data_IF_600990485632
#
_entry.id   IF_600990485632
#
_cell.length_a   1.000
_cell.length_b   1.000
_cell.length_c   1.000
_cell.angle_alpha   90.00
_cell.angle_beta   90.00
_cell.angle_gamma   90.00
#
_symmetry.space_group_name_H-M   'P 1'
#
loop_
_entity.id
_entity.type
_entity.pdbx_description
1 polymer ?
#
# COMPACT_ATOMS: atom_id res chain seq x y z
N UNK A 1 -29.35 35.92 -16.72
CA UNK A 1 -27.83 35.33 -17.06
C UNK A 1 -27.87 33.92 -16.40
N UNK A 2 -27.73 32.81 -17.73
CA UNK A 2 -27.70 31.46 -17.25
C UNK A 2 -25.71 31.58 -16.87
N UNK A 3 -25.57 31.36 -15.65
CA UNK A 3 -24.49 30.64 -15.27
C UNK A 3 -23.56 29.74 -15.83
N UNK A 4 -22.69 30.05 -16.54
CA UNK A 4 -21.36 29.62 -17.46
C UNK A 4 -21.15 28.23 -16.41
N UNK A 5 -22.24 27.29 -16.18
CA UNK A 5 -21.41 25.97 -15.44
C UNK A 5 -19.66 25.60 -16.29
N UNK A 6 -18.85 26.28 -15.05
CA UNK A 6 -17.75 25.50 -15.49
C UNK A 6 -17.08 24.50 -16.07
N UNK A 7 -16.41 23.91 -17.07
CA UNK A 7 -16.13 22.83 -17.92
C UNK A 7 -16.04 21.86 -16.97
N UNK A 8 -16.80 20.78 -17.18
CA UNK A 8 -16.88 19.42 -16.61
C UNK A 8 -15.01 18.94 -16.53
N UNK A 9 -14.63 19.31 -15.34
CA UNK A 9 -13.21 18.54 -15.17
C UNK A 9 -13.21 17.14 -15.35
N UNK A 10 -12.83 16.19 -16.41
CA UNK A 10 -12.44 14.76 -16.47
C UNK A 10 -10.96 14.66 -15.75
N UNK A 11 -11.34 13.38 -15.10
CA UNK A 11 -10.21 12.40 -14.72
C UNK A 11 -9.31 11.59 -15.68
N UNK A 12 -8.07 11.95 -16.57
CA UNK A 12 -7.59 11.31 -17.62
C UNK A 12 -7.35 10.02 -16.85
N UNK A 13 -7.64 8.82 -18.01
CA UNK A 13 -7.07 7.56 -17.83
C UNK A 13 -6.84 6.82 -18.54
N UNK A 14 -5.18 6.12 -18.39
CA UNK A 14 -5.16 5.43 -19.81
C UNK A 14 -5.08 4.04 -19.41
N UNK A 15 -5.43 3.10 -20.24
CA UNK A 15 -5.29 1.69 -20.57
C UNK A 15 -4.65 0.97 -21.35
N UNK A 16 -3.45 0.41 -20.68
CA UNK A 16 -2.31 -0.11 -21.61
C UNK A 16 -2.24 -1.79 -21.67
N UNK A 17 -2.15 -2.10 -22.78
CA UNK A 17 -2.65 -3.69 -23.10
C UNK A 17 -1.73 -4.28 -24.12
N UNK A 18 -0.88 -5.00 -23.90
CA UNK A 18 -0.13 -5.94 -24.40
C UNK A 18 0.20 -7.70 -24.27
N UNK A 19 0.45 -8.35 -25.20
CA UNK A 19 0.36 -9.63 -24.75
C UNK A 19 2.17 -9.94 -24.90
N UNK A 20 2.69 -8.90 -25.25
CA UNK A 20 4.40 -9.23 -25.87
C UNK A 20 5.39 -8.06 -24.94
N UNK A 21 6.86 -8.43 -25.73
CA UNK A 21 7.79 -7.86 -25.10
C UNK A 21 8.01 -6.38 -26.06
N UNK A 22 8.45 -5.03 -25.41
CA UNK A 22 9.18 -4.34 -26.38
C UNK A 22 10.17 -4.71 -27.15
N UNK A 23 9.95 -4.10 -28.40
CA UNK A 23 11.20 -4.61 -29.40
C UNK A 23 12.28 -3.38 -29.74
N UNK A 24 11.57 -2.57 -29.69
CA UNK A 24 12.35 -1.30 -30.31
C UNK A 24 13.53 -0.76 -29.20
N UNK A 25 13.17 -0.18 -28.15
CA UNK A 25 13.33 0.62 -26.84
C UNK A 25 13.78 -0.41 -25.60
N UNK A 26 14.37 -0.21 -24.85
CA UNK A 26 14.57 -0.90 -23.45
C UNK A 26 13.68 -0.50 -22.59
N UNK A 27 12.96 -1.49 -21.77
CA UNK A 27 11.84 -1.23 -20.46
C UNK A 27 11.84 0.02 -19.95
N UNK A 28 13.47 -0.29 -19.57
CA UNK A 28 14.12 1.33 -18.64
C UNK A 28 13.86 2.77 -19.55
N UNK A 29 14.36 2.96 -20.81
CA UNK A 29 14.15 3.64 -21.79
C UNK A 29 12.30 4.27 -21.88
N UNK A 30 11.93 3.05 -21.77
CA UNK A 30 10.38 3.45 -21.84
C UNK A 30 9.58 3.88 -21.09
N UNK A 31 9.88 3.26 -20.08
CA UNK A 31 9.40 3.79 -18.35
C UNK A 31 9.89 5.06 -18.38
N UNK A 32 10.67 5.44 -18.40
CA UNK A 32 11.87 7.15 -18.15
C UNK A 32 11.26 7.72 -18.71
N UNK A 33 10.40 7.66 -20.41
CA UNK A 33 9.92 8.74 -21.60
C UNK A 33 8.67 9.03 -20.75
N UNK A 34 8.19 7.71 -20.74
CA UNK A 34 6.71 8.36 -20.47
C UNK A 34 6.54 8.56 -19.53
N UNK A 35 6.89 8.23 -18.19
CA UNK A 35 7.16 9.11 -16.90
C UNK A 35 7.11 10.52 -16.73
N UNK A 36 8.54 10.89 -17.63
CA UNK A 36 8.60 11.91 -17.84
C UNK A 36 7.30 13.27 -18.22
N UNK A 37 7.32 12.61 -19.71
CA UNK A 37 6.04 12.75 -20.61
C UNK A 37 5.13 13.13 -19.57
N UNK A 38 4.46 12.12 -19.04
CA UNK A 38 3.28 11.80 -17.80
C UNK A 38 3.60 13.07 -16.39
N UNK A 39 4.67 14.11 -16.44
CA UNK A 39 5.09 15.03 -15.36
C UNK A 39 4.55 15.80 -15.41
N UNK A 40 3.76 16.64 -16.85
CA UNK A 40 3.30 17.72 -17.14
C UNK A 40 2.04 18.10 -16.47
N UNK A 41 1.22 19.33 -16.55
CA UNK A 41 0.22 19.87 -16.50
C UNK A 41 -1.16 18.81 -16.08
N UNK A 42 -0.86 18.05 -16.48
CA UNK A 42 -2.22 17.09 -16.85
C UNK A 42 -1.92 15.58 -16.56
N UNK A 43 -1.03 15.31 -15.66
CA UNK A 43 -0.86 13.49 -15.44
C UNK A 43 -2.06 12.74 -15.21
N UNK A 44 -1.59 11.73 -16.03
CA UNK A 44 -2.79 10.70 -16.30
C UNK A 44 -2.26 9.11 -15.23
N UNK A 45 -3.15 8.62 -14.95
CA UNK A 45 -3.16 7.13 -14.81
C UNK A 45 -3.02 6.17 -15.45
N UNK A 46 -2.16 5.34 -15.41
CA UNK A 46 -1.91 4.46 -16.30
C UNK A 46 -1.71 2.87 -15.98
N UNK A 47 -2.81 2.13 -16.09
CA UNK A 47 -3.26 1.22 -15.99
C UNK A 47 -2.45 0.06 -16.88
N UNK A 48 -1.74 -0.44 -16.67
CA UNK A 48 -0.97 -1.52 -17.54
C UNK A 48 -1.75 -3.39 -17.36
N UNK A 49 -2.06 -3.82 -18.22
CA UNK A 49 -2.56 -4.88 -18.45
C UNK A 49 -1.61 -6.33 -19.13
N UNK A 50 -0.95 -6.89 -18.55
CA UNK A 50 -0.09 -8.30 -19.27
C UNK A 50 -1.33 -9.40 -19.36
N UNK A 51 -1.44 -9.47 -21.09
CA UNK A 51 -2.03 -10.75 -21.76
C UNK A 51 -1.38 -11.87 -21.80
N UNK A 52 -1.10 -12.83 -21.17
CA UNK A 52 -0.65 -13.94 -21.60
C UNK A 52 0.81 -14.52 -21.00
N UNK A 53 1.52 -15.27 -20.92
CA UNK A 53 2.74 -15.63 -20.50
C UNK A 53 4.41 -14.93 -21.93
N UNK A 54 3.78 -14.32 -22.60
CA UNK A 54 4.28 -13.32 -23.94
C UNK A 54 5.07 -12.23 -22.82
N UNK A 55 3.89 -11.34 -22.21
CA UNK A 55 3.93 -10.35 -21.59
C UNK A 55 4.87 -9.86 -20.54
N UNK A 56 5.91 -8.45 -20.53
CA UNK A 56 6.97 -8.31 -19.58
C UNK A 56 5.72 -8.02 -18.24
N UNK A 57 6.26 -8.60 -17.47
CA UNK A 57 4.71 -8.65 -16.45
C UNK A 57 5.63 -7.61 -15.33
N UNK A 58 6.74 -7.63 -15.38
CA UNK A 58 7.82 -6.79 -14.29
C UNK A 58 7.82 -5.10 -15.10
N UNK A 59 7.84 -5.20 -16.41
CA UNK A 59 8.30 -3.43 -17.36
C UNK A 59 6.78 -3.13 -16.54
N UNK A 60 5.41 -4.04 -17.34
CA UNK A 60 4.55 -3.50 -17.05
C UNK A 60 4.00 -2.64 -15.73
N UNK A 61 3.99 -3.60 -14.45
CA UNK A 61 4.39 -3.43 -13.35
C UNK A 61 5.12 -1.83 -13.01
N UNK A 62 6.24 -2.29 -13.31
CA UNK A 62 7.27 -0.35 -13.13
C UNK A 62 6.22 0.41 -13.64
N UNK A 63 6.23 0.30 -15.10
CA UNK A 63 5.21 1.35 -15.46
C UNK A 63 4.11 2.13 -14.98
N UNK A 64 3.28 1.03 -14.18
CA UNK A 64 2.27 1.37 -14.06
C UNK A 64 2.23 2.22 -12.59
N UNK A 65 3.21 1.77 -12.01
CA UNK A 65 3.72 2.91 -10.21
C UNK A 65 3.63 3.66 -11.03
N UNK A 66 5.03 3.59 -11.74
CA UNK A 66 5.41 5.22 -11.84
C UNK A 66 4.80 6.16 -12.00
N UNK A 67 3.43 5.73 -12.48
CA UNK A 67 2.54 6.19 -13.45
C UNK A 67 1.07 6.62 -12.37
N UNK A 68 1.08 6.31 -11.69
CA UNK A 68 -0.15 6.70 -10.90
C UNK A 68 -1.21 5.39 -10.65
N UNK A 69 -1.02 4.36 -11.05
CA UNK A 69 -1.71 2.97 -11.57
C UNK A 69 -1.23 1.56 -10.72
N UNK A 70 -1.71 0.65 -11.46
CA UNK A 70 -1.30 -0.50 -10.81
C UNK A 70 -1.56 -1.47 -12.17
N UNK A 71 -0.61 -2.62 -12.57
CA UNK A 71 -0.56 -3.72 -13.60
C UNK A 71 -1.80 -4.81 -12.98
N UNK A 72 -2.50 -5.31 -13.74
CA UNK A 72 -2.96 -6.58 -13.43
C UNK A 72 -2.71 -7.82 -15.06
N UNK A 73 -2.28 -8.98 -14.52
CA UNK A 73 -1.79 -9.72 -15.57
C UNK A 73 -3.59 -10.79 -16.36
N UNK A 74 -3.49 -11.00 -17.34
CA UNK A 74 -4.96 -11.42 -18.17
C UNK A 74 -4.28 -12.91 -18.77
N UNK A 75 -4.98 -14.08 -18.15
CA UNK A 75 -4.46 -15.35 -18.30
C UNK A 75 -5.06 -15.52 -19.41
N UNK A 76 -4.60 -16.67 -20.67
CA UNK A 76 -5.46 -17.11 -21.98
C UNK A 76 -5.96 -17.86 -21.25
N UNK A 77 -7.54 -17.79 -21.73
CA UNK A 77 -8.03 -18.65 -21.11
C UNK A 77 -9.70 -18.05 -21.16
N UNK A 78 -10.72 -19.25 -21.46
CA UNK A 78 -12.12 -19.15 -21.77
C UNK A 78 -12.63 -18.00 -21.01
N UNK A 79 -12.24 -17.63 -19.81
CA UNK A 79 -12.39 -16.40 -18.95
C UNK A 79 -11.65 -14.98 -19.05
N UNK A 80 -11.01 -15.11 -20.82
CA UNK A 80 -9.78 -13.94 -20.33
C UNK A 80 -10.86 -12.37 -20.55
N UNK A 81 -12.33 -12.44 -20.98
CA UNK A 81 -12.77 -11.90 -21.11
C UNK A 81 -13.40 -10.92 -20.06
N UNK A 82 -13.84 -11.83 -18.84
CA UNK A 82 -14.48 -12.06 -17.73
C UNK A 82 -13.41 -10.98 -16.70
N UNK A 83 -11.97 -11.57 -16.96
CA UNK A 83 -11.24 -10.66 -16.30
C UNK A 83 -11.10 -9.28 -16.60
N UNK A 84 -10.92 -9.16 -18.12
CA UNK A 84 -11.25 -7.81 -18.68
C UNK A 84 -12.24 -7.00 -18.17
N UNK A 85 -13.18 -7.80 -18.06
CA UNK A 85 -15.14 -6.92 -17.34
C UNK A 85 -14.64 -6.25 -16.01
N UNK A 86 -13.77 -7.52 -15.11
CA UNK A 86 -13.69 -7.09 -13.54
C UNK A 86 -13.08 -6.17 -13.70
N UNK A 87 -11.60 -6.04 -14.27
CA UNK A 87 -10.90 -4.84 -14.51
C UNK A 87 -11.40 -3.46 -14.79
N UNK A 88 -11.69 -3.35 -15.85
CA UNK A 88 -12.63 -2.37 -16.03
C UNK A 88 -13.89 -1.59 -14.76
N UNK A 89 -14.50 -2.58 -14.49
CA UNK A 89 -15.23 -2.30 -13.39
C UNK A 89 -14.57 -1.75 -12.26
N UNK A 90 -13.24 -1.94 -11.96
CA UNK A 90 -12.69 -1.63 -11.03
C UNK A 90 -12.11 -0.08 -11.11
N UNK A 91 -12.17 0.51 -12.59
CA UNK A 91 -11.71 1.51 -12.66
C UNK A 91 -12.43 2.52 -13.76
N UNK A 92 -13.90 1.98 -13.73
CA UNK A 92 -15.02 2.70 -14.90
C UNK A 92 -15.49 3.87 -13.79
N UNK A 93 -15.33 4.12 -12.39
CA UNK A 93 -16.11 4.90 -12.57
C UNK A 93 -15.39 6.26 -11.28
N UNK A 94 -14.15 7.19 -12.02
CA UNK A 94 -13.12 7.64 -11.08
C UNK A 94 -14.42 9.12 -10.10
N UNK A 95 -14.88 8.95 -8.60
CA UNK A 95 -15.84 9.63 -8.08
C UNK A 95 -14.64 11.05 -7.80
N UNK A 96 -13.57 10.85 -7.53
CA UNK A 96 -12.22 11.72 -6.66
C UNK A 96 -11.17 11.98 -7.63
N UNK A 97 -10.78 12.79 -7.41
CA UNK A 97 -9.21 13.06 -7.75
C UNK A 97 -8.06 13.74 -6.54
N UNK A 98 -6.96 13.76 -6.63
CA UNK A 98 -6.10 14.17 -5.49
C UNK A 98 -6.67 13.97 -4.10
N UNK A 99 -6.51 12.80 -4.08
CA UNK A 99 -7.52 12.65 -2.31
C UNK A 99 -6.38 12.57 -1.83
N UNK A 100 -6.18 13.43 -0.75
CA UNK A 100 -5.03 13.82 0.43
C UNK A 100 -5.60 13.74 1.56
N UNK A 101 -4.93 12.80 2.80
CA UNK A 101 -5.67 12.80 3.98
C UNK A 101 -4.50 13.61 4.87
N UNK A 102 -4.61 14.53 5.28
CA UNK A 102 -3.86 15.70 5.95
C UNK A 102 -4.26 15.00 7.89
N UNK A 103 -3.04 14.74 8.02
CA UNK A 103 -2.95 14.37 9.86
C UNK A 103 -2.26 15.66 10.60
N UNK A 104 -2.77 15.43 11.96
CA UNK A 104 -1.70 16.62 12.36
C UNK A 104 0.07 15.86 12.78
N UNK A 105 0.74 16.57 13.08
CA UNK A 105 1.92 16.48 13.67
C UNK A 105 2.31 15.39 14.46
N UNK A 106 1.18 15.14 15.33
CA UNK A 106 1.18 14.07 16.11
C UNK A 106 1.38 13.03 15.87
N UNK A 107 0.95 12.38 14.50
CA UNK A 107 0.55 11.50 13.97
C UNK A 107 2.00 11.05 13.33
N UNK A 108 2.70 10.06 13.27
CA UNK A 108 3.60 9.07 12.77
C UNK A 108 3.74 7.84 12.03
N UNK A 109 4.41 7.60 11.34
CA UNK A 109 4.76 6.26 10.24
C UNK A 109 3.09 5.83 9.43
N UNK A 110 2.90 7.26 9.28
CA UNK A 110 1.65 6.97 8.09
C UNK A 110 2.00 6.28 7.03
N UNK A 111 0.98 5.40 6.45
CA UNK A 111 1.17 4.69 5.57
C UNK A 111 0.55 6.05 4.32
N UNK A 112 1.05 5.81 2.80
CA UNK A 112 0.16 6.64 1.42
C UNK A 112 -0.89 7.33 2.22
N UNK A 113 -0.30 8.50 2.16
CA UNK A 113 -1.93 9.32 2.31
C UNK A 113 -2.30 10.36 1.24
N UNK A 114 -1.49 10.11 -0.04
CA UNK A 114 -2.13 10.75 -1.35
C UNK A 114 -2.35 9.58 -2.45
N UNK A 115 -3.07 9.70 -2.95
CA UNK A 115 -3.97 9.45 -3.68
C UNK A 115 -4.92 10.21 -5.04
N UNK A 116 -4.56 9.39 -5.94
CA UNK A 116 -4.45 10.17 -7.23
C UNK A 116 -5.92 10.24 -7.36
N UNK A 117 -6.43 8.83 -7.76
CA UNK A 117 -7.93 8.76 -7.87
C UNK A 117 -8.47 7.75 -6.82
N UNK A 118 -9.88 8.10 -6.63
CA UNK A 118 -10.45 7.01 -5.74
C UNK A 118 -12.01 6.65 -6.62
N UNK A 119 -11.62 5.44 -6.69
CA UNK A 119 -13.00 4.98 -7.57
C UNK A 119 -13.80 4.19 -7.01
N UNK A 120 -15.39 4.29 -7.38
CA UNK A 120 -16.80 3.87 -6.92
C UNK A 120 -16.41 2.72 -6.73
N UNK A 121 -17.37 1.91 -5.41
CA UNK A 121 -16.98 0.58 -5.00
C UNK A 121 -15.59 0.39 -5.07
N UNK A 122 -14.66 1.25 -4.66
CA UNK A 122 -13.63 0.77 -4.20
C UNK A 122 -13.09 1.52 -3.00
N UNK A 123 -12.36 1.48 -1.91
CA UNK A 123 -11.94 1.59 -0.44
C UNK A 123 -9.98 2.64 -0.66
N UNK A 124 -10.42 3.41 0.49
CA UNK A 124 -8.79 4.18 0.50
C UNK A 124 -8.85 3.61 2.10
N UNK A 125 -7.64 2.98 2.65
CA UNK A 125 -7.45 2.79 3.92
C UNK A 125 -6.11 3.70 4.29
N UNK A 126 -6.25 4.50 5.07
CA UNK A 126 -4.49 5.05 5.53
C UNK A 126 -4.44 4.39 7.14
N UNK A 127 -3.60 4.39 7.60
CA UNK A 127 -3.10 3.52 8.75
C UNK A 127 -1.65 4.47 9.57
N UNK A 128 -0.92 4.63 10.47
CA UNK A 128 -0.59 4.96 11.53
C UNK A 128 -0.59 4.96 12.82
N UNK A 129 0.21 5.54 13.29
CA UNK A 129 0.54 6.11 14.94
C UNK A 129 0.36 7.49 15.35
N UNK A 130 -1.16 7.33 15.79
CA UNK A 130 -1.34 8.59 16.71
C UNK A 130 -0.66 8.92 17.73
N UNK A 131 -0.49 9.74 18.23
CA UNK A 131 -0.07 10.33 19.86
C UNK A 131 -1.30 10.50 20.79
N UNK A 132 -0.94 10.43 21.84
CA UNK A 132 -1.70 10.83 23.36
C UNK A 132 -3.76 11.32 23.18
N UNK A 133 -3.33 11.98 22.31
CA UNK A 133 -4.64 12.53 21.83
C UNK A 133 -5.58 12.07 20.62
N UNK A 134 -6.63 12.39 20.21
CA UNK A 134 -7.58 12.53 19.07
C UNK A 134 -6.73 13.26 18.27
N UNK A 135 -6.83 12.40 16.95
CA UNK A 135 -5.55 13.17 16.01
C UNK A 135 -6.87 14.16 15.33
N UNK A 136 -6.85 15.28 15.25
CA UNK A 136 -7.16 15.86 13.98
C UNK A 136 -6.76 15.09 12.63
N UNK A 137 -7.99 15.31 11.67
CA UNK A 137 -7.70 14.57 10.38
C UNK A 137 -8.58 15.23 9.29
N UNK A 138 -8.24 15.92 8.56
CA UNK A 138 -8.96 16.35 6.94
C UNK A 138 -8.15 15.70 5.75
N UNK A 139 -9.64 15.40 5.09
CA UNK A 139 -9.23 14.30 3.78
C UNK A 139 -10.00 15.83 2.73
N UNK A 140 -8.61 15.70 1.98
CA UNK A 140 -8.94 16.98 0.49
C UNK A 140 -9.25 16.05 -0.71
N UNK A 141 -10.11 16.39 -1.43
CA UNK A 141 -10.27 16.03 -3.09
C UNK A 141 -10.58 17.19 -3.83
N UNK A 142 -10.89 16.65 -5.07
CA UNK A 142 -11.46 17.21 -5.94
C UNK A 142 -12.78 16.46 -7.02
N UNK A 143 -13.90 15.94 -6.28
CA UNK A 143 -15.45 15.85 -7.21
C UNK A 143 -15.67 16.79 -8.53
N UNK A 144 -16.44 16.11 -9.09
CA UNK A 144 -17.18 16.94 -10.26
C UNK A 144 -17.67 18.26 -9.96
N UNK A 145 -18.14 18.74 -8.81
CA UNK A 145 -18.57 19.97 -8.75
C UNK A 145 -17.36 21.09 -7.74
N UNK A 146 -16.22 20.29 -8.24
CA UNK A 146 -15.12 21.21 -7.39
C UNK A 146 -14.29 20.38 -6.00
N UNK A 147 -13.83 21.15 -5.67
CA UNK A 147 -12.79 20.82 -4.14
C UNK A 147 -13.92 20.29 -3.22
N UNK A 148 -13.55 19.46 -2.50
CA UNK A 148 -14.03 18.80 -1.54
C UNK A 148 -13.09 18.58 -0.21
N UNK A 149 -13.45 19.23 1.09
CA UNK A 149 -13.06 18.64 2.43
C UNK A 149 -14.03 18.20 3.34
N UNK A 150 -13.76 16.57 3.66
CA UNK A 150 -14.04 16.00 4.91
C UNK A 150 -13.44 16.13 5.71
N UNK A 151 -14.41 16.09 7.13
CA UNK A 151 -14.29 16.20 8.37
C UNK A 151 -14.50 14.48 8.75
N UNK A 152 -13.47 13.45 8.94
CA UNK A 152 -13.75 12.48 9.02
C UNK A 152 -14.30 11.88 10.79
N UNK A 153 -15.37 11.22 10.88
CA UNK A 153 -16.22 10.92 12.58
C UNK A 153 -14.95 10.02 12.84
N UNK A 154 -14.82 9.85 14.04
CA UNK A 154 -13.00 9.63 15.08
C UNK A 154 -14.22 8.57 15.89
N UNK A 155 -13.77 7.13 15.69
CA UNK A 155 -14.40 6.50 16.34
C UNK A 155 -13.14 5.61 17.14
N UNK A 156 -13.35 5.18 18.37
CA UNK A 156 -12.65 4.37 19.15
C UNK A 156 -13.03 3.26 19.43
N UNK A 157 -12.64 1.61 18.19
CA UNK A 157 -12.99 0.55 18.14
C UNK A 157 -11.72 -0.33 18.07
N UNK A 158 -11.84 -1.06 19.10
CA UNK A 158 -10.22 -1.99 19.60
C UNK A 158 -9.95 -3.17 19.45
N UNK A 159 -9.61 -3.87 18.39
CA UNK A 159 -8.60 -5.03 18.85
C UNK A 159 -7.96 -5.00 17.09
N UNK A 160 -6.56 -5.56 17.34
CA UNK A 160 -5.39 -5.98 15.95
C UNK A 160 -5.25 -4.57 14.73
N UNK A 161 -5.16 -3.49 15.54
CA UNK A 161 -4.99 -2.33 14.19
C UNK A 161 -3.43 -1.95 13.80
N UNK A 162 -2.84 -2.70 14.88
CA UNK A 162 -1.37 -2.16 14.78
C UNK A 162 -0.98 -3.47 14.02
N UNK A 163 -1.48 -4.84 13.60
CA UNK A 163 -0.98 -5.48 12.62
C UNK A 163 -1.52 -5.25 11.13
N UNK A 164 -2.91 -4.76 11.38
CA UNK A 164 -3.07 -4.24 10.01
C UNK A 164 -2.22 -2.87 9.40
N UNK A 165 -1.58 -1.98 10.06
CA UNK A 165 -0.76 -1.04 9.79
C UNK A 165 0.74 -1.57 9.46
N UNK A 166 1.04 -2.80 9.93
CA UNK A 166 2.29 -3.49 9.74
C UNK A 166 2.01 -4.37 8.42
N UNK A 167 0.91 -4.91 8.11
CA UNK A 167 0.38 -5.33 6.57
C UNK A 167 0.81 -4.17 5.72
N UNK A 168 0.19 -2.93 5.81
CA UNK A 168 -0.27 -2.61 4.59
C UNK A 168 1.34 -1.50 4.41
N UNK A 169 2.47 -1.83 5.91
CA UNK A 169 3.33 -0.83 5.43
C UNK A 169 4.50 -1.84 4.85
N UNK A 170 4.46 -3.08 5.08
CA UNK A 170 5.21 -4.13 4.58
C UNK A 170 4.80 -3.92 2.88
N UNK A 171 3.60 -4.39 2.48
CA UNK A 171 3.16 -4.07 1.12
C UNK A 171 3.66 -2.80 0.19
N UNK A 172 3.19 -1.63 1.19
CA UNK A 172 3.92 -0.27 0.55
C UNK A 172 5.53 -0.41 0.48
N UNK A 173 6.23 -1.02 1.27
CA UNK A 173 7.54 -1.22 0.86
C UNK A 173 8.07 -2.04 0.02
N UNK A 174 7.42 -3.39 -0.38
CA UNK A 174 7.82 -4.29 -1.71
C UNK A 174 6.98 -3.41 -2.85
N UNK A 175 5.74 -2.84 -3.17
CA UNK A 175 5.08 -2.09 -4.15
C UNK A 175 6.63 -1.35 -4.50
N UNK A 176 7.18 -0.04 -3.80
CA UNK A 176 8.12 0.51 -3.72
C UNK A 176 9.73 -0.05 -4.21
N UNK A 177 9.73 -1.26 -3.68
CA UNK A 177 10.89 -1.94 -4.45
C UNK A 177 10.71 -2.66 -5.32
N UNK A 178 9.38 -2.82 -5.76
CA UNK A 178 8.81 -2.95 -7.47
C UNK A 178 9.54 -2.54 -8.46
N UNK A 179 9.04 -0.55 -7.67
CA UNK A 179 9.13 0.78 -8.86
C UNK A 179 10.44 0.79 -9.23
N UNK A 180 11.61 0.58 -8.19
CA UNK A 180 13.15 0.88 -8.43
C UNK A 180 14.01 0.61 -7.73
N UNK A 181 14.73 0.24 -8.61
CA UNK A 181 16.26 -0.89 -8.25
C UNK A 181 17.08 -0.04 -7.39
N UNK A 182 17.39 1.47 -7.31
CA UNK A 182 18.50 1.90 -6.76
C UNK A 182 18.15 1.58 -5.02
N UNK A 183 17.26 1.90 -4.78
CA UNK A 183 16.82 1.65 -3.19
C UNK A 183 16.69 -0.18 -2.72
N UNK A 184 16.58 -0.94 -3.78
CA UNK A 184 15.80 -2.16 -3.60
C UNK A 184 16.40 -3.05 -2.36
N UNK A 185 17.42 -3.11 -1.82
CA UNK A 185 18.02 -3.90 -0.51
C UNK A 185 17.96 -3.02 0.63
N UNK A 186 17.26 -1.95 0.42
CA UNK A 186 17.12 -1.41 1.95
C UNK A 186 15.86 -1.07 1.73
N UNK A 187 14.91 -0.90 1.09
CA UNK A 187 13.37 -1.42 1.00
C UNK A 187 13.20 -2.58 1.24
N UNK A 188 13.77 -3.79 0.83
CA UNK A 188 13.80 -5.21 1.04
C UNK A 188 14.15 -5.27 3.01
N UNK A 189 15.18 -5.04 3.57
CA UNK A 189 15.40 -5.07 5.14
C UNK A 189 15.01 -4.91 5.43
N UNK A 190 14.29 -3.59 4.93
CA UNK A 190 13.04 -2.56 6.39
C UNK A 190 11.82 -3.49 6.60
N UNK A 191 11.11 -4.45 4.86
CA UNK A 191 10.54 -4.92 4.99
C UNK A 191 10.18 -6.30 5.54
N UNK A 192 11.34 -6.94 5.12
CA UNK A 192 12.30 -8.30 6.36
C UNK A 192 12.29 -7.76 7.55
N UNK A 193 12.44 -6.55 8.11
CA UNK A 193 12.88 -6.23 9.86
C UNK A 193 10.82 -5.87 10.22
N UNK A 194 10.11 -5.51 9.66
CA UNK A 194 8.32 -5.48 9.58
C UNK A 194 7.98 -6.86 9.79
N UNK A 195 8.56 -7.71 8.81
CA UNK A 195 7.71 -8.91 9.02
C UNK A 195 8.20 -9.84 9.78
N UNK A 196 9.32 -9.90 10.17
CA UNK A 196 10.14 -10.55 11.70
C UNK A 196 9.65 -10.03 12.91
N UNK A 197 9.21 -8.50 12.44
CA UNK A 197 8.96 -8.44 14.04
C UNK A 197 7.55 -8.29 14.19
N UNK A 198 6.36 -8.49 13.13
CA UNK A 198 5.20 -8.92 13.58
C UNK A 198 4.61 -10.17 13.17
N UNK A 199 5.52 -11.03 12.77
CA UNK A 199 5.53 -12.53 12.48
C UNK A 199 4.89 -12.52 11.17
N UNK A 200 5.37 -11.72 9.87
CA UNK A 200 4.32 -12.05 9.26
C UNK A 200 5.15 -13.05 7.75
N UNK A 201 4.29 -13.90 7.06
CA UNK A 201 5.01 -14.36 6.29
C UNK A 201 4.73 -13.94 4.73
N UNK A 202 5.89 -13.33 3.97
CA UNK A 202 6.00 -11.87 2.87
C UNK A 202 6.68 -13.18 1.93
N UNK A 203 6.75 -12.22 0.88
CA UNK A 203 7.76 -12.56 -0.31
C UNK A 203 9.56 -12.09 0.26
N UNK A 204 9.43 -12.15 1.31
CA UNK A 204 10.94 -11.38 1.87
C UNK A 204 11.13 -12.13 3.11
N UNK A 205 10.47 -13.26 4.01
CA UNK A 205 9.95 -14.06 4.56
C UNK A 205 9.46 -15.44 4.77
N UNK A 206 10.25 -16.37 5.59
CA UNK A 206 9.21 -18.18 5.11
C UNK A 206 9.62 -18.32 6.60
N UNK A 207 8.30 -19.11 6.65
CA UNK A 207 7.75 -20.06 7.87
C UNK A 207 8.30 -21.27 8.23
N UNK A 208 9.95 -21.61 8.64
CA UNK A 208 10.42 -23.14 8.48
C UNK A 208 10.16 -23.98 9.60
N UNK A 209 9.35 -25.05 9.61
CA UNK A 209 8.82 -25.99 10.49
C UNK A 209 9.72 -27.16 10.41
N UNK A 210 10.70 -27.00 11.33
CA UNK A 210 11.31 -28.27 11.82
C UNK A 210 11.23 -29.35 12.62
N UNK A 211 11.27 -30.80 11.75
CA UNK A 211 10.64 -31.88 12.86
C UNK A 211 11.60 -32.15 13.90
N UNK A 212 12.04 -32.62 15.09
CA UNK A 212 12.49 -32.66 16.04
C UNK A 212 13.33 -33.65 15.88
N UNK A 213 13.66 -34.64 14.96
CA UNK A 213 14.42 -35.86 14.81
C UNK A 213 14.47 -36.30 13.56
N UNK A 214 14.98 -35.21 12.54
CA UNK A 214 16.06 -35.22 11.56
C UNK A 214 16.79 -33.84 11.71
N UNK A 215 18.09 -34.54 12.50
CA UNK A 215 19.24 -33.63 12.40
C UNK A 215 19.75 -33.63 10.70
N UNK A 216 19.94 -32.71 10.77
CA UNK A 216 21.04 -31.54 8.86
C UNK A 216 19.89 -30.38 9.27
N UNK A 217 21.10 -29.47 10.42
CA UNK A 217 20.98 -28.09 10.46
C UNK A 217 20.95 -27.83 8.74
N UNK A 218 19.83 -26.99 8.57
CA UNK A 218 19.59 -25.92 7.87
C UNK A 218 19.96 -24.51 8.68
N UNK A 219 21.20 -23.61 7.72
CA UNK A 219 21.78 -22.88 7.80
C UNK A 219 20.38 -21.48 8.12
N UNK A 220 19.70 -21.67 9.29
CA UNK A 220 18.42 -20.46 9.31
C UNK A 220 19.16 -19.67 10.12
N UNK A 221 19.43 -18.28 9.26
CA UNK A 221 19.71 -16.88 10.33
C UNK A 221 18.17 -16.72 11.53
N UNK A 222 18.06 -17.21 12.72
CA UNK A 222 17.10 -17.18 13.05
C UNK A 222 17.54 -15.54 13.59
N UNK A 223 16.12 -14.48 14.22
CA UNK A 223 16.21 -13.51 14.61
C UNK A 223 17.04 -13.71 15.79
N UNK A 224 17.79 -12.77 16.05
CA UNK A 224 18.63 -12.35 17.28
C UNK A 224 17.84 -11.40 17.95
N UNK A 225 17.53 -12.02 18.72
CA UNK A 225 16.43 -11.07 19.87
C UNK A 225 17.62 -11.50 21.49
N UNK A 226 18.37 -9.97 21.67
CA UNK A 226 19.39 -10.07 22.95
C UNK A 226 18.26 -10.15 24.55
N UNK A 227 19.00 -10.41 25.20
CA UNK A 227 18.70 -10.81 26.45
C UNK A 227 17.94 -12.17 26.67
N UNK A 228 18.51 -13.02 27.06
CA UNK A 228 18.03 -14.24 27.95
C UNK A 228 17.41 -14.20 28.74
N UNK A 229 16.14 -15.24 29.45
CA UNK A 229 16.33 -15.58 30.88
C UNK A 229 16.29 -17.05 30.76
N UNK A 230 17.24 -17.54 31.54
CA UNK A 230 17.44 -19.09 32.40
C UNK A 230 16.54 -19.23 33.37
N UNK A 231 15.60 -19.94 32.85
CA UNK A 231 14.33 -20.33 34.10
C UNK A 231 15.28 -21.06 34.76
N UNK A 232 15.45 -20.71 36.84
CA UNK A 232 15.62 -21.66 37.59
C UNK A 232 15.55 -21.34 38.79
N UNK A 233 14.47 -21.80 39.59
CA UNK A 233 13.97 -21.34 41.02
C UNK A 233 13.27 -20.23 41.26
N UNK A 234 12.34 -21.08 42.58
CA UNK A 234 11.40 -19.55 43.41
C UNK A 234 12.49 -20.31 44.58
N UNK A 235 12.65 -18.41 45.38
CA UNK A 235 12.14 -18.72 46.48
C UNK A 235 11.54 -17.06 46.78
N UNK A 236 10.57 -17.02 47.44
CA UNK A 236 9.46 -15.68 48.16
C UNK A 236 10.65 -14.43 48.43
N UNK A 237 10.33 -13.44 48.20
CA UNK A 237 10.58 -12.11 48.76
C UNK A 237 9.48 -11.10 48.13
N UNK A 238 9.39 -10.40 49.41
CA UNK A 238 8.08 -9.02 48.97
C UNK A 238 9.04 -8.33 48.44
N UNK A 239 8.42 -7.02 47.90
CA UNK A 239 8.83 -5.68 47.42
C UNK A 239 8.30 -5.19 46.21
N UNK A 240 7.29 -4.12 46.39
CA UNK A 240 6.92 -3.21 45.95
C UNK A 240 8.07 -2.60 44.07
N UNK A 241 7.52 -3.15 42.93
CA UNK A 241 7.94 -1.52 42.04
C UNK A 241 7.18 -1.43 40.63
N UNK A 242 6.55 -0.18 40.78
CA UNK A 242 5.73 0.67 39.29
C UNK A 242 6.47 0.36 38.61
N UNK A 243 5.80 -0.21 37.48
CA UNK A 243 6.17 0.29 36.38
C UNK A 243 4.68 0.76 35.49
N UNK A 244 5.15 1.94 35.30
CA UNK A 244 3.88 3.24 33.87
C UNK A 244 3.82 2.23 33.04
N UNK A 245 2.31 1.47 32.61
CA UNK A 245 2.28 1.13 31.39
C UNK A 245 2.08 2.54 30.73
N UNK A 246 2.87 2.72 29.55
CA UNK A 246 2.76 3.41 28.18
C UNK A 246 1.76 2.90 27.15
N UNK A 247 0.47 2.83 27.34
CA UNK A 247 -0.30 2.44 26.50
C UNK A 247 -0.65 2.99 25.03
N UNK A 248 0.44 2.97 23.84
CA UNK A 248 0.30 4.02 22.87
C UNK A 248 -1.03 2.99 22.19
N UNK A 249 -1.79 3.98 22.51
CA UNK A 249 -3.48 3.93 21.76
C UNK A 249 -3.30 4.05 20.18
N UNK A 250 -3.18 2.83 19.27
CA UNK A 250 -3.48 2.96 17.94
C UNK A 250 -4.93 3.63 17.88
N UNK A 251 -5.16 4.83 16.95
CA UNK A 251 -6.10 4.92 16.14
C UNK A 251 -5.85 4.60 14.90
N UNK A 252 -7.16 4.18 13.95
CA UNK A 252 -7.56 4.17 12.43
C UNK A 252 -8.76 5.03 12.37
N UNK A 253 -8.19 6.31 11.45
CA UNK A 253 -9.64 6.36 10.78
C UNK A 253 -9.78 5.65 9.16
N UNK A 254 -10.55 4.95 9.78
CA UNK A 254 -11.26 4.28 8.69
C UNK A 254 -12.24 5.41 7.83
N UNK A 255 -12.03 5.78 6.98
CA UNK A 255 -13.21 6.80 6.49
C UNK A 255 -13.53 5.76 5.29
N UNK A 256 -14.72 5.20 5.43
CA UNK A 256 -15.11 4.39 4.53
C UNK A 256 -16.22 5.51 3.78
N UNK A 257 -15.42 5.88 2.22
CA UNK A 257 -16.11 6.95 1.08
C UNK A 257 -17.21 5.63 0.75
N UNK A 258 -18.35 5.55 1.40
CA UNK A 258 -19.72 5.08 0.31
C UNK A 258 -20.20 6.08 -0.25
N UNK A 259 -19.97 6.39 -1.56
CA UNK A 259 -20.92 7.44 -2.36
C UNK A 259 -21.33 5.96 -3.14
N UNK A 260 -22.87 6.56 -3.19
CA UNK A 260 -23.57 5.89 -3.98
C UNK A 260 -24.02 6.39 -5.20
#
# INVERSE_FOLDING_TARGET
QPSEREPIKRQPIVIFLTDGQPTDLTTDEIITKITEFNSEAKKSAIFALSFGDGADKEFLQKLAIRNSGFSRHIYEAADASLQLQNFYRQISSPLLSNVTFKYESTTTNLTETNFPIHFGGSEIVVAGFCGTGMPFSTVESIGIDGPISLKPVVTTTVSNMERLWAYMSINQLLKKKDASDADREALKKRALDLALKYNFVTPVSSLVVVKPNCTSAVDTEEAKGGAGLTFSGLPAGSGDLFLHSQVFQLLLCLLLLYMH
#
